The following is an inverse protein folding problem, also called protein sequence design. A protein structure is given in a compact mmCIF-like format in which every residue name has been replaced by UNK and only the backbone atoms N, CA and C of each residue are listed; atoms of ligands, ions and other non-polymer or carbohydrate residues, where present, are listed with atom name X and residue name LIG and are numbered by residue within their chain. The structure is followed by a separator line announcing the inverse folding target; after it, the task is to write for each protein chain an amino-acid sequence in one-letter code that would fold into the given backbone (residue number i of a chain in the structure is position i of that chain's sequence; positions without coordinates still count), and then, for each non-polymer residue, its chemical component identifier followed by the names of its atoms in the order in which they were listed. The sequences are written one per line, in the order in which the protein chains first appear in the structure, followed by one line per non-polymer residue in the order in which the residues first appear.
data_IF_477765035152
#
_entry.id   IF_477765035152
#
_cell.length_a   1.000
_cell.length_b   1.000
_cell.length_c   1.000
_cell.angle_alpha   90.00
_cell.angle_beta   90.00
_cell.angle_gamma   90.00
#
_symmetry.space_group_name_H-M   'P 1'
#
loop_
_entity.id
_entity.type
_entity.pdbx_description
1 polymer ?
#
# COMPACT_ATOMS: atom_id res chain seq x y z
N UNK A 1 25.58 -24.23 1.61
CA UNK A 1 25.41 -24.30 3.22
C UNK A 1 25.33 -25.41 3.67
N UNK A 2 23.95 -26.29 3.74
CA UNK A 2 23.84 -27.67 4.19
C UNK A 2 24.90 -28.77 4.32
N UNK A 3 25.69 -28.72 2.31
CA UNK A 3 26.74 -29.45 1.91
C UNK A 3 28.02 -29.15 2.62
N UNK A 4 28.37 -27.83 2.91
CA UNK A 4 29.52 -27.03 3.56
C UNK A 4 29.22 -27.23 5.32
N UNK A 5 28.09 -27.48 5.93
CA UNK A 5 28.11 -27.79 7.46
C UNK A 5 28.18 -29.61 7.69
N UNK A 6 28.04 -30.13 6.89
CA UNK A 6 28.07 -31.40 6.15
C UNK A 6 29.45 -31.53 5.73
N UNK A 7 30.63 -30.74 5.74
CA UNK A 7 32.17 -30.91 5.55
C UNK A 7 32.37 -31.72 3.92
N UNK A 8 31.20 -31.65 2.97
CA UNK A 8 31.13 -32.29 1.88
C UNK A 8 31.76 -31.09 1.02
N UNK A 9 31.91 -30.08 0.99
CA UNK A 9 32.07 -28.87 0.10
C UNK A 9 34.04 -28.54 0.80
N UNK A 10 34.97 -28.19 0.38
CA UNK A 10 36.58 -27.77 0.78
C UNK A 10 36.85 -26.30 -0.05
N UNK A 11 36.25 -26.31 -1.31
CA UNK A 11 36.44 -24.87 -2.05
C UNK A 11 34.84 -24.12 -2.32
N UNK A 12 34.87 -22.91 -2.17
CA UNK A 12 33.63 -21.98 -2.97
C UNK A 12 34.43 -21.01 -3.60
N UNK A 13 34.25 -21.25 -4.49
CA UNK A 13 34.32 -20.05 -6.09
C UNK A 13 33.45 -19.61 -6.41
N UNK A 14 33.45 -18.02 -6.55
CA UNK A 14 32.70 -17.35 -6.80
C UNK A 14 33.15 -16.06 -7.60
N UNK A 15 32.30 -15.85 -9.26
CA UNK A 15 32.46 -14.90 -9.30
C UNK A 15 32.47 -13.76 -9.08
N UNK A 16 31.50 -13.01 -8.49
CA UNK A 16 31.71 -11.62 -7.26
C UNK A 16 30.78 -12.00 -6.03
N UNK A 17 31.53 -10.78 -5.36
CA UNK A 17 30.67 -11.53 -4.01
C UNK A 17 29.26 -10.87 -3.59
N UNK A 18 29.21 -10.01 -5.09
CA UNK A 18 27.54 -9.76 -5.16
C UNK A 18 26.56 -10.73 -5.50
N UNK A 19 27.00 -12.29 -5.44
CA UNK A 19 26.57 -13.50 -6.03
C UNK A 19 26.61 -14.33 -4.42
N UNK A 20 26.88 -13.89 -3.22
CA UNK A 20 27.41 -14.55 -2.10
C UNK A 20 26.45 -14.53 -1.21
N UNK A 21 25.62 -12.73 -1.23
CA UNK A 21 24.73 -12.70 -0.31
C UNK A 21 24.56 -10.98 -1.25
N UNK A 22 23.13 -10.71 -0.78
CA UNK A 22 22.44 -9.78 -1.35
C UNK A 22 22.50 -8.19 -0.07
N UNK A 23 23.10 -8.84 1.14
CA UNK A 23 23.92 -8.01 2.10
C UNK A 23 25.20 -8.08 2.70
N UNK A 24 25.77 -7.41 2.69
CA UNK A 24 27.24 -7.14 2.95
C UNK A 24 27.93 -7.57 3.80
N UNK A 25 27.13 -7.06 4.99
CA UNK A 25 27.60 -7.45 6.25
C UNK A 25 27.51 -9.21 6.52
N UNK A 26 26.48 -9.60 5.90
CA UNK A 26 25.72 -11.07 6.08
C UNK A 26 27.01 -11.69 5.47
N UNK A 27 27.14 -11.23 3.84
CA UNK A 27 28.47 -11.93 3.10
C UNK A 27 30.00 -12.04 3.97
N UNK A 28 30.22 -10.95 4.28
CA UNK A 28 31.20 -10.53 5.27
C UNK A 28 31.30 -12.00 6.68
N UNK A 29 30.16 -11.74 7.06
CA UNK A 29 30.56 -12.79 8.45
C UNK A 29 30.23 -14.25 7.66
N UNK A 30 29.87 -14.44 6.95
CA UNK A 30 29.97 -16.18 5.75
C UNK A 30 31.48 -15.80 5.71
N UNK A 31 32.13 -15.54 5.17
CA UNK A 31 33.41 -15.43 4.88
C UNK A 31 34.08 -15.58 5.90
N UNK A 32 34.32 -14.71 6.77
CA UNK A 32 35.36 -14.40 7.59
C UNK A 32 35.26 -15.59 8.75
N UNK A 33 33.71 -15.74 8.86
CA UNK A 33 33.87 -16.83 10.50
C UNK A 33 33.02 -18.07 10.13
N UNK A 34 32.00 -18.20 9.31
CA UNK A 34 31.52 -19.65 8.79
C UNK A 34 32.35 -20.08 8.21
N UNK A 35 32.64 -19.80 7.31
CA UNK A 35 33.74 -20.50 5.94
C UNK A 35 34.77 -21.58 6.79
N UNK A 36 35.84 -20.35 6.85
CA UNK A 36 36.87 -20.42 8.24
C UNK A 36 36.46 -21.54 9.22
N UNK A 37 35.71 -21.44 9.71
CA UNK A 37 35.51 -22.56 11.14
C UNK A 37 35.09 -23.93 10.45
N UNK A 38 34.37 -23.70 9.16
CA UNK A 38 33.93 -25.22 8.43
C UNK A 38 35.43 -25.56 7.21
N UNK A 39 36.65 -24.92 7.56
CA UNK A 39 37.84 -25.40 6.46
C UNK A 39 37.44 -24.85 5.07
N UNK A 40 36.62 -24.24 5.23
CA UNK A 40 36.46 -24.15 3.37
C UNK A 40 37.03 -22.47 2.77
N UNK A 41 37.62 -23.08 1.52
CA UNK A 41 38.76 -22.05 1.20
C UNK A 41 37.43 -21.41 0.24
N UNK A 42 37.23 -19.99 0.47
CA UNK A 42 36.55 -19.16 -0.32
C UNK A 42 37.52 -18.03 -1.48
N UNK A 43 37.19 -18.27 -2.83
CA UNK A 43 37.64 -17.53 -3.62
C UNK A 43 36.49 -16.67 -4.72
N UNK A 44 37.02 -15.15 -4.46
CA UNK A 44 36.21 -14.35 -5.52
C UNK A 44 36.99 -13.85 -6.33
N UNK A 45 36.35 -13.90 -7.67
CA UNK A 45 37.85 -13.85 -8.80
C UNK A 45 37.59 -12.39 -9.30
N UNK A 46 36.66 -11.77 -9.20
CA UNK A 46 36.44 -10.23 -9.54
C UNK A 46 36.81 -9.23 -8.55
N UNK A 47 36.90 -9.56 -7.30
CA UNK A 47 37.25 -9.19 -6.11
C UNK A 47 38.78 -8.90 -5.65
N UNK A 48 39.04 -10.18 -6.13
CA UNK A 48 40.99 -11.09 -6.02
C UNK A 48 40.93 -10.92 -4.90
N UNK A 49 39.72 -11.19 -3.81
CA UNK A 49 39.52 -12.28 -2.30
C UNK A 49 39.83 -13.72 -2.67
N UNK A 50 41.10 -13.97 -1.57
CA UNK A 50 41.78 -15.57 -1.46
C UNK A 50 41.47 -15.34 0.14
N UNK A 51 40.54 -16.21 0.61
CA UNK A 51 40.46 -16.63 2.10
C UNK A 51 41.87 -17.08 2.70
N UNK A 52 43.02 -17.70 1.63
CA UNK A 52 44.40 -18.13 2.42
C UNK A 52 45.61 -16.99 2.55
N UNK A 53 45.33 -15.41 1.90
CA UNK A 53 46.00 -15.09 2.20
C UNK A 53 45.38 -14.12 2.93
N UNK A 54 46.86 -13.83 3.88
CA UNK A 54 46.66 -12.90 4.95
C UNK A 54 46.89 -11.59 4.84
N UNK A 55 47.08 -11.40 3.43
CA UNK A 55 47.50 -9.98 2.87
C UNK A 55 46.24 -9.36 2.04
N UNK A 56 45.32 -10.20 1.84
CA UNK A 56 43.74 -10.22 1.61
C UNK A 56 43.09 -9.84 2.85
N UNK A 57 43.47 -8.46 3.26
CA UNK A 57 42.64 -7.77 4.19
C UNK A 57 41.76 -6.78 3.64
N UNK A 58 40.79 -7.86 3.41
CA UNK A 58 38.82 -7.23 2.98
C UNK A 58 38.43 -6.41 3.89
N UNK A 59 39.06 -6.19 5.34
CA UNK A 59 39.47 -4.83 6.17
C UNK A 59 40.52 -4.18 5.80
N UNK A 60 41.28 -3.21 4.98
CA UNK A 60 41.86 -2.18 4.75
C UNK A 60 40.64 -1.17 5.67
N UNK A 61 41.85 -0.47 6.69
CA UNK A 61 40.93 0.71 7.78
C UNK A 61 39.78 1.21 6.83
N UNK A 62 38.50 1.17 7.42
CA UNK A 62 37.37 1.64 7.30
C UNK A 62 36.95 2.92 6.89
N UNK A 63 37.73 4.12 6.28
CA UNK A 63 37.99 5.42 6.04
C UNK A 63 37.31 5.49 4.72
N UNK A 64 38.10 4.62 3.45
CA UNK A 64 37.97 4.71 2.13
C UNK A 64 36.91 4.11 1.52
N UNK A 65 36.19 3.19 2.12
CA UNK A 65 34.63 2.74 1.74
C UNK A 65 34.00 3.12 1.97
N UNK A 66 34.06 4.10 3.41
CA UNK A 66 32.73 5.06 3.45
C UNK A 66 32.67 6.43 2.49
N UNK A 67 33.90 6.76 2.37
CA UNK A 67 34.06 8.05 1.47
C UNK A 67 33.70 7.38 0.06
N UNK A 68 33.53 6.41 -0.57
CA UNK A 68 32.70 5.47 -1.46
C UNK A 68 31.71 5.02 -1.23
N UNK A 69 31.04 4.83 -0.64
CA UNK A 69 29.78 4.79 -0.10
C UNK A 69 28.61 5.78 0.14
N UNK A 70 29.40 7.04 0.74
CA UNK A 70 28.97 8.00 0.62
C UNK A 70 28.78 8.74 -0.57
N UNK A 71 29.98 9.30 -1.59
CA UNK A 71 30.03 9.20 -2.61
C UNK A 71 29.70 8.78 -3.79
N UNK A 72 29.44 7.23 -3.92
CA UNK A 72 28.55 6.34 -4.73
C UNK A 72 27.13 6.09 -4.46
N UNK A 73 26.70 6.91 -3.04
CA UNK A 73 25.21 6.93 -2.85
C UNK A 73 24.65 7.96 -4.34
N UNK A 74 24.45 7.26 -5.10
CA UNK A 74 23.29 7.84 -6.30
C UNK A 74 22.88 8.98 -5.51
N UNK A 75 22.70 10.67 -5.87
CA UNK A 75 21.70 11.77 -4.98
C UNK A 75 20.71 10.65 -5.59
N UNK A 76 19.34 10.07 -4.64
CA UNK A 76 18.60 9.28 -5.03
C UNK A 76 17.77 9.42 -6.40
N UNK A 77 18.33 8.83 -7.40
CA UNK A 77 18.42 8.92 -9.41
C UNK A 77 17.00 9.68 -9.83
N UNK A 78 16.31 10.22 -10.21
CA UNK A 78 15.54 10.77 -11.23
C UNK A 78 14.23 10.10 -11.23
N UNK A 79 14.72 8.61 -10.92
CA UNK A 79 13.78 7.36 -11.52
C UNK A 79 12.79 7.18 -10.98
N UNK A 80 12.87 7.61 -9.23
CA UNK A 80 11.64 7.42 -8.58
C UNK A 80 10.87 8.78 -8.60
N UNK A 81 11.00 9.66 -8.92
CA UNK A 81 10.37 10.91 -9.10
C UNK A 81 9.13 10.51 -10.04
N UNK A 82 9.08 9.92 -11.12
CA UNK A 82 7.93 9.66 -12.32
C UNK A 82 6.43 9.86 -11.70
N UNK A 83 6.55 8.70 -10.32
CA UNK A 83 5.09 8.82 -9.17
C UNK A 83 5.12 10.26 -8.74
N UNK A 84 6.23 11.07 -8.12
CA UNK A 84 5.97 12.40 -7.55
C UNK A 84 5.32 13.18 -8.37
N UNK A 85 6.21 13.43 -9.78
CA UNK A 85 5.62 14.75 -10.54
C UNK A 85 4.41 14.38 -10.91
N UNK A 86 4.27 12.84 -11.40
CA UNK A 86 2.25 12.66 -11.74
C UNK A 86 1.56 13.27 -10.13
N UNK A 87 1.78 13.08 -9.06
CA UNK A 87 0.96 13.06 -8.41
C UNK A 87 0.60 14.69 -7.39
N UNK A 88 2.04 15.61 -7.93
CA UNK A 88 2.52 17.00 -8.12
C UNK A 88 1.48 17.11 -8.63
N UNK A 89 1.14 16.45 -9.54
CA UNK A 89 0.71 17.61 -11.06
C UNK A 89 -1.41 17.31 -11.06
N UNK A 90 -1.57 16.46 -9.85
CA UNK A 90 -3.40 16.65 -9.53
C UNK A 90 -3.98 15.36 -10.36
N UNK A 91 -2.51 14.44 -10.93
CA UNK A 91 -3.40 13.49 -11.64
C UNK A 91 -3.20 12.27 -10.53
N UNK A 92 -4.04 10.99 -10.43
CA UNK A 92 -4.57 10.10 -9.57
C UNK A 92 -3.29 9.45 -9.95
N UNK A 93 -2.42 9.00 -8.78
CA UNK A 93 -1.57 8.12 -8.74
C UNK A 93 -1.97 6.64 -8.75
N UNK A 94 -3.64 6.28 -8.36
CA UNK A 94 -4.19 5.13 -8.09
C UNK A 94 -4.80 4.51 -9.65
N UNK A 95 -4.05 2.96 -9.58
CA UNK A 95 -4.21 2.50 -10.47
C UNK A 95 -5.65 1.82 -10.64
N UNK A 96 -6.16 1.55 -9.70
CA UNK A 96 -7.64 1.38 -9.69
C UNK A 96 -8.87 2.95 -9.28
N UNK A 97 -9.74 3.17 -9.96
CA UNK A 97 -10.69 4.10 -9.63
C UNK A 97 -11.57 3.77 -8.80
N UNK A 98 -12.15 4.64 -7.54
CA UNK A 98 -12.79 4.39 -6.23
C UNK A 98 -14.06 3.91 -6.91
N UNK A 99 -15.02 3.31 -6.08
CA UNK A 99 -16.03 2.78 -5.98
C UNK A 99 -16.87 4.25 -6.63
N UNK A 100 -18.21 3.93 -7.59
CA UNK A 100 -18.70 5.17 -7.95
C UNK A 100 -18.27 5.77 -9.29
N UNK A 101 -16.90 5.36 -9.38
CA UNK A 101 -16.00 5.93 -10.54
C UNK A 101 -15.64 5.21 -11.46
N UNK A 102 -15.81 5.31 -12.96
CA UNK A 102 -14.80 4.30 -13.70
C UNK A 102 -13.67 5.24 -14.34
N UNK A 103 -12.50 4.90 -15.20
CA UNK A 103 -11.59 5.02 -16.10
C UNK A 103 -12.24 5.42 -16.95
N UNK A 104 -11.55 6.61 -17.69
CA UNK A 104 -11.98 6.93 -19.61
C UNK A 104 -11.17 6.50 -19.85
N UNK A 105 -11.18 5.74 -20.92
CA UNK A 105 -11.08 5.22 -21.83
C UNK A 105 -9.50 5.66 -22.73
N UNK A 106 -10.18 7.05 -22.78
CA UNK A 106 -8.96 8.17 -23.51
C UNK A 106 -8.33 8.74 -22.88
N UNK A 107 -8.80 8.89 -21.47
CA UNK A 107 -7.82 9.74 -20.51
C UNK A 107 -7.30 8.38 -19.38
N UNK A 108 -6.63 7.90 -19.06
CA UNK A 108 -6.03 7.51 -17.63
C UNK A 108 -6.01 8.24 -16.35
N UNK A 109 -6.11 10.21 -16.64
CA UNK A 109 -6.08 10.62 -15.51
C UNK A 109 -7.23 11.14 -15.12
N UNK A 110 -8.42 10.73 -16.22
CA UNK A 110 -9.99 11.19 -15.75
C UNK A 110 -10.62 10.09 -15.46
N UNK A 111 -11.27 10.54 -14.70
CA UNK A 111 -12.61 9.44 -13.53
C UNK A 111 -13.96 10.47 -14.43
N UNK A 112 -14.47 8.94 -14.56
CA UNK A 112 -16.25 9.09 -15.68
C UNK A 112 -16.90 8.51 -14.31
N UNK A 113 -17.84 9.39 -13.87
CA UNK A 113 -19.41 8.78 -13.31
C UNK A 113 -19.85 7.45 -14.01
N UNK A 114 -19.57 5.93 -12.91
CA UNK A 114 -20.28 5.27 -12.85
C UNK A 114 -21.70 4.78 -12.38
N UNK A 115 -22.59 5.18 -13.14
CA UNK A 115 -24.23 5.45 -13.05
C UNK A 115 -24.60 4.33 -12.12
N UNK A 116 -24.50 3.34 -12.16
CA UNK A 116 -24.76 2.28 -11.33
C UNK A 116 -24.08 2.36 -9.61
N UNK A 117 -22.87 2.20 -9.66
CA UNK A 117 -22.14 2.14 -8.14
C UNK A 117 -22.40 3.73 -7.90
N UNK A 118 -22.62 4.93 -8.84
CA UNK A 118 -23.23 6.44 -7.87
C UNK A 118 -23.82 6.37 -7.67
N UNK A 119 -25.07 6.06 -8.27
CA UNK A 119 -26.50 5.55 -7.72
C UNK A 119 -26.61 5.10 -6.05
N UNK A 120 -25.84 4.05 -5.79
CA UNK A 120 -25.58 3.09 -4.67
C UNK A 120 -24.87 4.52 -3.55
N UNK A 121 -23.60 4.86 -4.47
CA UNK A 121 -23.20 6.24 -3.07
C UNK A 121 -24.11 7.30 -2.67
N UNK A 122 -24.61 7.92 -3.98
CA UNK A 122 -25.47 8.59 -3.33
C UNK A 122 -27.07 8.35 -2.58
N UNK A 123 -27.29 7.32 -2.54
CA UNK A 123 -27.94 6.56 -1.53
C UNK A 123 -27.49 6.05 -0.08
N UNK A 124 -26.37 6.17 0.04
CA UNK A 124 -24.90 5.59 1.45
C UNK A 124 -25.57 7.41 1.88
N UNK A 125 -24.82 8.45 1.12
CA UNK A 125 -25.00 9.53 1.55
C UNK A 125 -26.33 10.31 1.81
N UNK A 126 -27.56 9.51 1.54
CA UNK A 126 -29.42 10.33 1.72
C UNK A 126 -29.43 9.53 3.13
N UNK A 127 -28.75 8.02 3.18
CA UNK A 127 -29.34 7.43 4.24
C UNK A 127 -28.42 8.32 5.43
N UNK A 128 -27.16 8.90 5.28
CA UNK A 128 -26.59 9.04 6.67
C UNK A 128 -27.24 10.41 6.91
N UNK A 129 -27.90 11.40 6.23
CA UNK A 129 -28.45 12.71 6.08
C UNK A 129 -29.98 11.98 7.01
N UNK A 130 -30.51 11.46 6.48
CA UNK A 130 -31.60 10.50 7.31
C UNK A 130 -31.16 10.15 8.94
N UNK A 131 -30.04 9.97 8.94
CA UNK A 131 -29.70 9.85 10.37
C UNK A 131 -29.37 8.24 10.50
N UNK A 132 -29.52 7.23 9.86
CA UNK A 132 -29.47 5.80 9.42
C UNK A 132 -28.05 5.91 10.05
N UNK A 133 -27.37 4.82 11.26
CA UNK A 133 -25.57 4.74 10.92
C UNK A 133 -25.29 4.35 9.91
N UNK A 134 -23.78 3.59 10.15
CA UNK A 134 -23.44 3.02 8.76
C UNK A 134 -23.25 1.36 9.46
N UNK A 135 -23.90 0.90 10.42
CA UNK A 135 -24.41 -0.40 10.14
C UNK A 135 -25.49 -0.46 10.04
N UNK A 136 -26.38 0.35 10.21
CA UNK A 136 -27.76 0.02 9.65
C UNK A 136 -27.81 0.48 8.15
N UNK A 137 -27.20 0.71 7.64
CA UNK A 137 -26.96 1.67 6.55
C UNK A 137 -26.40 0.17 5.58
N UNK A 138 -25.49 -0.29 6.01
CA UNK A 138 -24.61 -1.63 5.74
C UNK A 138 -26.10 -2.97 5.76
N UNK A 139 -26.71 -3.10 6.61
CA UNK A 139 -27.91 -3.71 6.73
C UNK A 139 -28.97 -3.35 6.13
N UNK A 140 -29.21 -2.12 5.28
CA UNK A 140 -30.05 -1.82 4.03
C UNK A 140 -30.06 -2.08 2.74
N UNK A 141 -28.17 -1.94 2.88
CA UNK A 141 -27.46 -2.69 1.10
C UNK A 141 -27.52 -3.73 1.06
N UNK A 142 -27.86 -4.84 2.30
CA UNK A 142 -27.60 -6.14 2.31
C UNK A 142 -29.11 -6.68 1.68
N UNK A 143 -30.23 -6.48 2.48
CA UNK A 143 -31.51 -7.00 2.19
C UNK A 143 -31.82 -5.92 1.05
N UNK A 144 -31.04 -5.10 0.35
CA UNK A 144 -31.51 -4.18 -1.22
C UNK A 144 -30.78 -5.98 -2.24
N UNK A 145 -29.31 -6.55 -1.94
CA UNK A 145 -28.93 -7.47 -2.40
C UNK A 145 -27.90 -6.38 -3.57
N UNK A 146 -27.34 -5.35 -2.80
CA UNK A 146 -26.46 -4.81 -3.68
C UNK A 146 -24.84 -5.22 -3.39
N UNK A 147 -24.25 -5.62 -4.64
CA UNK A 147 -23.02 -6.17 -4.50
C UNK A 147 -22.09 -5.14 -3.93
N UNK A 148 -21.12 -5.48 -3.06
CA UNK A 148 -20.40 -4.59 -2.05
C UNK A 148 -19.19 -4.11 -3.20
N UNK A 149 -18.16 -2.91 -3.25
CA UNK A 149 -17.12 -2.42 -4.15
C UNK A 149 -16.43 -3.51 -4.54
N UNK A 150 -15.86 -4.27 -3.98
CA UNK A 150 -14.70 -5.72 -3.76
C UNK A 150 -15.43 -6.80 -4.85
N UNK A 151 -16.91 -6.70 -4.69
CA UNK A 151 -17.56 -7.33 -5.38
C UNK A 151 -17.56 -7.30 -6.83
N UNK A 152 -18.09 -5.82 -6.45
CA UNK A 152 -18.40 -5.02 -8.26
C UNK A 152 -17.13 -4.89 -8.95
N UNK A 153 -16.25 -4.20 -8.34
CA UNK A 153 -15.04 -4.69 -9.09
C UNK A 153 -14.26 -6.14 -9.34
N UNK A 154 -14.37 -6.83 -8.62
CA UNK A 154 -14.15 -8.21 -9.30
C UNK A 154 -15.00 -8.42 -10.70
N UNK A 155 -16.26 -8.53 -10.67
CA UNK A 155 -16.85 -9.00 -11.68
C UNK A 155 -16.74 -8.18 -12.71
N UNK A 156 -16.25 -6.75 -12.77
CA UNK A 156 -15.37 -5.91 -13.77
C UNK A 156 -13.93 -6.21 -13.95
N UNK A 157 -13.46 -7.50 -13.63
CA UNK A 157 -11.77 -8.13 -13.57
C UNK A 157 -10.86 -6.94 -13.11
N UNK A 158 -11.47 -5.94 -12.20
CA UNK A 158 -11.00 -4.70 -12.14
C UNK A 158 -10.47 -5.41 -10.21
N UNK A 159 -9.27 -4.23 -9.90
CA UNK A 159 -9.37 -4.27 -7.88
C UNK A 159 -8.60 -5.75 -7.61
N UNK A 160 -8.82 -5.60 -6.46
CA UNK A 160 -8.10 -6.85 -5.66
C UNK A 160 -8.41 -8.48 -5.62
N UNK A 161 -10.00 -8.58 -6.05
CA UNK A 161 -10.50 -9.54 -6.35
C UNK A 161 -11.10 -10.03 -7.92
N UNK A 162 -9.96 -9.49 -8.52
CA UNK A 162 -9.96 -9.85 -9.84
C UNK A 162 -9.49 -11.29 -10.65
N UNK A 163 -9.29 -12.07 -9.71
CA UNK A 163 -8.94 -13.37 -9.65
C UNK A 163 -9.64 -14.30 -9.03
N UNK A 164 -10.94 -13.98 -8.75
CA UNK A 164 -11.77 -14.55 -7.67
C UNK A 164 -13.16 -14.79 -8.48
N UNK A 165 -12.84 -16.06 -8.88
CA UNK A 165 -14.41 -16.45 -9.37
C UNK A 165 -15.76 -16.97 -8.70
N UNK A 166 -15.28 -16.84 -7.42
CA UNK A 166 -16.57 -17.37 -6.53
C UNK A 166 -16.58 -16.16 -5.11
N UNK A 167 -17.81 -15.81 -5.28
CA UNK A 167 -17.91 -14.80 -4.33
C UNK A 167 -18.96 -15.43 -2.86
N UNK A 168 -18.17 -15.65 -1.97
CA UNK A 168 -19.03 -16.42 -1.15
C UNK A 168 -20.03 -15.70 -0.54
N UNK A 169 -19.83 -13.93 -0.29
CA UNK A 169 -20.80 -13.39 0.04
C UNK A 169 -20.60 -12.19 -0.44
N UNK A 170 -21.69 -11.96 -1.74
CA UNK A 170 -21.34 -10.78 -2.42
C UNK A 170 -22.00 -9.16 -1.71
N UNK A 171 -22.37 -9.58 -1.23
CA UNK A 171 -23.74 -8.59 -0.46
C UNK A 171 -23.82 -7.66 0.74
N UNK A 172 -22.17 -8.60 1.29
CA UNK A 172 -21.93 -8.60 3.12
C UNK A 172 -20.95 -7.05 3.23
N UNK A 173 -21.94 -6.11 3.14
CA UNK A 173 -21.59 -4.53 3.33
C UNK A 173 -20.84 -4.67 5.17
N UNK A 174 -20.10 -4.10 5.57
CA UNK A 174 -19.43 -3.69 6.47
C UNK A 174 -19.71 -2.46 6.83
N UNK A 175 -19.98 -1.92 8.18
CA UNK A 175 -19.81 -0.76 8.48
C UNK A 175 -18.85 0.00 8.30
N UNK A 176 -18.04 -0.70 7.96
CA UNK A 176 -16.67 0.15 8.40
C UNK A 176 -16.33 0.25 6.46
N UNK A 177 -17.18 -0.30 5.69
CA UNK A 177 -16.86 -0.47 3.73
C UNK A 177 -17.35 1.46 4.07
N UNK A 178 -19.08 1.23 4.71
CA UNK A 178 -19.53 2.47 4.43
C UNK A 178 -19.01 3.81 5.21
N UNK A 179 -18.03 3.43 5.99
CA UNK A 179 -17.40 4.90 7.11
C UNK A 179 -16.43 5.45 6.29
N UNK A 180 -15.72 4.23 5.30
CA UNK A 180 -14.89 4.15 4.53
C UNK A 180 -15.08 5.39 3.10
N UNK A 181 -16.42 5.16 2.38
CA UNK A 181 -16.68 5.89 1.51
C UNK A 181 -17.17 7.29 1.83
N UNK A 182 -17.54 7.34 2.94
CA UNK A 182 -18.06 8.44 3.83
C UNK A 182 -17.24 9.03 3.77
N UNK A 183 -15.72 9.13 4.29
CA UNK A 183 -14.61 9.86 4.81
C UNK A 183 -13.94 10.26 3.39
N UNK A 184 -14.27 9.45 2.44
CA UNK A 184 -13.77 10.28 1.04
C UNK A 184 -13.81 11.96 0.66
N UNK A 185 -13.24 12.19 0.52
CA UNK A 185 -13.54 13.86 -0.28
C UNK A 185 -13.29 14.23 -1.91
N UNK A 186 -13.22 12.28 -2.35
CA UNK A 186 -13.23 12.17 -3.72
C UNK A 186 -14.03 12.21 -4.54
N UNK A 187 -15.36 11.93 -3.34
CA UNK A 187 -16.79 11.86 -3.94
C UNK A 187 -17.37 13.34 -4.49
N UNK A 188 -16.73 14.30 -3.84
CA UNK A 188 -16.78 15.96 -4.47
C UNK A 188 -16.01 16.35 -5.63
N UNK A 189 -15.43 15.33 -6.18
CA UNK A 189 -14.23 15.49 -7.15
C UNK A 189 -13.02 16.40 -6.99
N UNK A 190 -13.12 15.89 -5.69
CA UNK A 190 -11.14 16.33 -5.20
C UNK A 190 -9.99 14.87 -5.55
N UNK A 191 -9.47 15.17 -6.30
CA UNK A 191 -8.42 14.31 -6.25
C UNK A 191 -7.24 14.25 -4.97
N UNK A 192 -7.16 13.28 -4.30
CA UNK A 192 -6.33 13.14 -2.90
C UNK A 192 -5.46 11.82 -3.00
N UNK A 193 -3.65 12.65 -3.50
CA UNK A 193 -2.57 11.49 -3.87
C UNK A 193 -1.75 11.70 -1.90
N UNK A 194 -1.11 10.54 -1.93
CA UNK A 194 -0.07 10.32 -0.72
C UNK A 194 -0.47 10.83 0.48
N UNK A 195 -1.64 9.55 0.60
CA UNK A 195 -2.58 8.86 1.86
C UNK A 195 -1.48 8.10 2.47
N UNK A 196 -0.65 7.39 2.19
CA UNK A 196 0.33 6.48 2.64
C UNK A 196 1.79 6.34 1.85
N UNK A 197 2.48 6.56 2.83
CA UNK A 197 3.99 6.66 2.42
C UNK A 197 4.47 5.25 2.47
N UNK A 198 5.86 4.52 1.76
CA UNK A 198 6.71 3.49 2.04
C UNK A 198 8.44 4.13 2.34
N UNK A 199 8.17 3.69 3.96
CA UNK A 199 9.59 4.18 4.55
C UNK A 199 10.71 3.47 3.88
N UNK A 200 10.83 2.58 3.24
CA UNK A 200 11.50 2.06 2.30
C UNK A 200 10.88 1.50 1.29
N UNK A 201 11.54 1.03 -0.30
CA UNK A 201 11.44 0.25 -1.06
C UNK A 201 11.29 -1.13 -0.75
N UNK A 202 11.92 -1.69 0.14
CA UNK A 202 12.08 -2.93 0.57
C UNK A 202 10.80 -3.13 1.42
N UNK A 203 10.07 -2.77 1.82
CA UNK A 203 9.14 -2.58 2.76
C UNK A 203 7.77 -3.09 2.15
N UNK A 204 7.44 -4.25 2.64
CA UNK A 204 5.93 -4.42 1.89
C UNK A 204 4.61 -3.58 3.03
N UNK A 205 4.83 -2.98 4.30
CA UNK A 205 3.75 -2.81 4.17
C UNK A 205 3.63 -0.69 3.99
N UNK A 206 2.97 -0.47 3.49
CA UNK A 206 2.69 1.35 3.45
C UNK A 206 2.03 1.72 4.91
N UNK A 207 3.23 3.29 5.41
CA UNK A 207 2.76 3.68 6.75
C UNK A 207 1.81 4.98 5.79
N UNK A 208 0.74 5.03 6.75
CA UNK A 208 -0.55 6.26 6.42
C UNK A 208 0.02 7.86 6.95
N UNK A 209 -0.20 8.82 6.12
CA UNK A 209 0.30 9.66 6.31
C UNK A 209 -0.50 10.62 7.43
N UNK A 210 0.04 11.53 8.08
CA UNK A 210 -0.82 12.76 8.78
C UNK A 210 -1.98 12.93 7.61
N UNK A 211 -3.00 13.67 8.10
CA UNK A 211 -3.70 14.65 6.86
C UNK A 211 -3.14 15.83 6.28
N UNK A 212 -2.20 16.31 7.23
CA UNK A 212 -1.69 17.86 6.76
C UNK A 212 -0.46 17.07 5.54
N UNK A 213 -0.24 16.15 5.31
CA UNK A 213 0.91 15.58 4.00
C UNK A 213 -0.07 15.08 2.92
N UNK A 214 -1.60 15.52 3.21
CA UNK A 214 -2.73 14.57 1.83
C UNK A 214 -2.62 15.80 1.17
N UNK A 215 -2.01 15.76 -0.40
CA UNK A 215 -2.20 16.89 -1.49
C UNK A 215 -3.26 16.47 -1.65
N UNK A 216 -4.07 17.55 -1.68
CA UNK A 216 -5.86 17.51 -2.01
C UNK A 216 -5.85 18.89 -3.46
N UNK A 217 -6.07 17.50 -4.33
CA UNK A 217 -6.29 19.01 -6.00
C UNK A 217 -7.87 18.82 -6.00
N UNK A 218 -8.71 20.27 -5.78
CA UNK A 218 -9.86 20.21 -6.08
C UNK A 218 -10.36 20.43 -7.30
N UNK A 219 -11.64 20.13 -7.08
CA UNK A 219 -12.57 19.65 -8.60
C UNK A 219 -11.76 19.42 -10.03
N UNK A 220 -11.13 18.45 -9.66
CA UNK A 220 -10.46 17.18 -10.85
C UNK A 220 -11.23 16.41 -11.56
N UNK A 221 -12.57 16.11 -11.36
CA UNK A 221 -13.74 15.14 -12.26
C UNK A 221 -14.70 15.46 -11.59
N UNK A 222 -16.01 14.92 -12.12
CA UNK A 222 -17.33 14.93 -11.79
C UNK A 222 -17.87 14.60 -10.44
N UNK A 223 -17.95 15.77 -9.77
CA UNK A 223 -18.49 15.13 -8.47
C UNK A 223 -20.11 14.31 -8.13
N UNK A 224 -19.97 13.28 -7.61
CA UNK A 224 -21.22 11.99 -7.41
C UNK A 224 -21.85 12.82 -5.96
N UNK A 225 -21.32 13.42 -5.04
CA UNK A 225 -22.34 14.32 -4.43
C UNK A 225 -21.47 15.56 -4.05
N UNK A 226 -22.55 16.77 -3.93
CA UNK A 226 -22.29 18.08 -3.69
C UNK A 226 -21.54 18.26 -2.27
N UNK A 227 -20.71 19.61 -2.40
CA UNK A 227 -20.11 19.74 -0.80
C UNK A 227 -20.75 19.85 -0.18
N UNK A 228 -21.99 20.56 -0.10
CA UNK A 228 -22.93 20.62 0.97
C UNK A 228 -23.30 19.52 1.69
N UNK A 229 -23.70 18.31 0.77
CA UNK A 229 -24.33 17.08 1.48
C UNK A 229 -22.95 16.09 2.12
N UNK A 230 -22.10 16.19 1.47
CA UNK A 230 -20.99 15.66 2.16
C UNK A 230 -20.45 16.49 3.36
N UNK A 231 -20.69 17.88 3.31
CA UNK A 231 -20.48 18.26 5.13
C UNK A 231 -20.93 18.49 5.76
N UNK A 232 -22.30 17.64 5.73
CA UNK A 232 -23.81 17.57 6.20
C UNK A 232 -23.87 16.26 6.80
N UNK A 233 -23.20 14.59 5.87
CA UNK A 233 -22.88 13.95 6.23
C UNK A 233 -21.40 13.96 7.70
N UNK A 234 -20.83 14.37 6.96
CA UNK A 234 -19.28 14.74 8.00
C UNK A 234 -19.48 14.87 9.33
N UNK A 235 -20.82 16.11 9.08
CA UNK A 235 -21.16 17.19 10.83
C UNK A 235 -22.09 15.74 11.61
N UNK A 236 -22.76 15.11 10.70
CA UNK A 236 -23.61 14.09 11.90
C UNK A 236 -23.09 12.56 12.18
N UNK A 237 -22.20 12.56 11.52
CA UNK A 237 -20.99 11.55 11.92
C UNK A 237 -20.07 11.65 13.09
N UNK A 238 -19.88 13.10 13.27
CA UNK A 238 -19.14 13.51 14.29
C UNK A 238 -20.05 13.08 15.01
N UNK A 239 -21.32 13.28 15.68
CA UNK A 239 -22.33 13.78 16.47
C UNK A 239 -22.25 12.52 17.31
N UNK A 240 -22.24 12.40 18.45
CA UNK A 240 -21.93 10.99 18.98
C UNK A 240 -23.46 11.15 18.94
N UNK A 241 -23.83 9.15 18.73
CA UNK A 241 -25.58 9.00 18.81
C UNK A 241 -25.08 8.79 20.70
N UNK A 242 -26.08 9.71 21.34
CA UNK A 242 -26.61 9.14 23.09
C UNK A 242 -26.61 8.27 22.53
N UNK A 243 -25.84 6.95 23.00
CA UNK A 243 -26.94 5.86 23.64
C UNK A 243 -27.57 5.96 25.03
N UNK A 244 -29.54 6.00 24.89
CA UNK A 244 -29.77 6.11 25.94
C UNK A 244 -29.88 5.48 26.37
N UNK A 245 -29.16 5.10 28.04
CA UNK A 245 -28.84 3.97 28.41
C UNK A 245 -30.22 3.86 30.00
N UNK A 246 -31.20 4.23 29.35
CA UNK A 246 -32.40 4.36 30.77
C UNK A 246 -33.42 3.60 29.62
N UNK A 247 -33.79 2.27 30.40
CA UNK A 247 -34.96 1.90 30.97
C UNK A 247 -35.27 0.66 30.42
N UNK A 248 -34.77 -0.74 30.76
CA UNK A 248 -35.15 -1.92 30.69
C UNK A 248 -35.68 -2.95 31.84
N UNK A 249 -35.33 -2.41 32.96
CA UNK A 249 -35.51 -3.44 34.47
C UNK A 249 -36.28 -4.74 34.29
N UNK A 250 -35.80 -5.43 33.88
CA UNK A 250 -37.29 -6.52 33.14
C UNK A 250 -37.40 -6.80 35.15
N UNK A 251 -39.00 -6.61 34.80
CA UNK A 251 -39.74 -7.07 36.30
C UNK A 251 -39.89 -8.65 35.84
N UNK A 252 -39.77 -9.17 37.20
CA UNK A 252 -39.81 -10.82 37.48
C UNK A 252 -41.54 -11.11 36.76
#
# INVERSE_FOLDING_TARGET
MADIEAGKVAHVIVKDMSRAGRDYLQTGFYTEVFFRQHGVHFVAIANGVDSDDQNSDEFAPLPQHHERMVSARPEPQAENRHPCQGGESGKPTTNCAIYGYKKDPENKYHWLIDEEAAAVVRRIFRLTIEGKGPYDIARILFDDKIDTPAVYFGKQNKGIWKSKEEFSNPYNWSGYVVGQILSKPEYMGHTVNFRSHKQSYKDKNAVMNPKEDWLIFEDTHEAIVDRETWELAQKLRKTPKRIDTLGGKRIR
#
